data_IF_980008225746
#
_entry.id   IF_980008225746
#
_cell.length_a   1.000
_cell.length_b   1.000
_cell.length_c   1.000
_cell.angle_alpha   90.00
_cell.angle_beta   90.00
_cell.angle_gamma   90.00
#
_symmetry.space_group_name_H-M   'P 1'
#
loop_
_entity.id
_entity.type
_entity.pdbx_description
1 polymer ?
#
# COMPACT_ATOMS: atom_id res chain seq x y z
N UNK A 1 3.12 -18.50 -7.80
CA UNK A 1 2.73 -18.09 -9.16
C UNK A 1 2.08 -17.26 -10.24
N UNK A 2 2.86 -16.90 -11.23
CA UNK A 2 2.36 -15.29 -12.00
C UNK A 2 1.46 -15.61 -12.84
N UNK A 3 0.16 -16.46 -12.47
CA UNK A 3 -0.35 -16.46 -13.31
C UNK A 3 -1.78 -15.67 -13.15
N UNK A 4 -2.45 -15.37 -14.21
CA UNK A 4 -3.36 -14.16 -14.22
C UNK A 4 -4.70 -15.02 -13.95
N UNK A 5 -5.62 -14.91 -13.11
CA UNK A 5 -7.00 -14.91 -13.09
C UNK A 5 -8.24 -14.35 -14.05
N UNK A 6 -8.18 -14.89 -15.25
CA UNK A 6 -8.55 -14.29 -15.93
C UNK A 6 -10.06 -14.44 -15.82
N UNK A 7 -10.79 -15.27 -14.72
CA UNK A 7 -12.35 -15.08 -14.32
C UNK A 7 -12.45 -14.21 -13.46
N UNK A 8 -11.55 -13.33 -12.41
CA UNK A 8 -11.82 -12.58 -11.51
C UNK A 8 -12.46 -11.57 -12.55
N UNK A 9 -12.03 -10.57 -13.26
CA UNK A 9 -12.61 -9.40 -14.22
C UNK A 9 -14.43 -9.49 -14.57
N UNK A 10 -14.37 -11.09 -14.80
CA UNK A 10 -15.89 -11.24 -15.39
C UNK A 10 -16.31 -11.75 -13.86
N UNK A 11 -16.02 -12.28 -13.08
CA UNK A 11 -16.89 -12.66 -12.18
C UNK A 11 -17.32 -11.86 -10.73
N UNK A 12 -16.33 -10.57 -10.61
CA UNK A 12 -16.20 -10.11 -9.47
C UNK A 12 -16.00 -8.11 -10.11
N UNK A 13 -15.03 -7.96 -11.03
CA UNK A 13 -14.44 -6.67 -11.12
C UNK A 13 -15.72 -6.46 -11.88
N UNK A 14 -15.88 -6.93 -12.97
CA UNK A 14 -16.59 -6.11 -14.42
C UNK A 14 -18.57 -5.64 -13.71
N UNK A 15 -18.92 -7.40 -13.12
CA UNK A 15 -20.61 -6.49 -12.12
C UNK A 15 -20.52 -5.47 -11.21
N UNK A 16 -18.89 -5.49 -10.35
CA UNK A 16 -19.03 -4.03 -9.64
C UNK A 16 -18.86 -2.90 -10.18
N UNK A 17 -18.08 -2.84 -11.43
CA UNK A 17 -17.76 -1.52 -12.30
C UNK A 17 -19.41 -1.34 -12.63
N UNK A 18 -20.12 -2.08 -13.71
CA UNK A 18 -21.20 -1.58 -14.16
C UNK A 18 -22.12 -1.48 -13.21
N UNK A 19 -22.20 -1.88 -11.88
CA UNK A 19 -23.01 -1.70 -11.10
C UNK A 19 -23.23 -0.19 -10.56
N UNK A 20 -21.92 0.64 -10.25
CA UNK A 20 -21.92 1.49 -9.90
C UNK A 20 -21.64 2.79 -11.20
N UNK A 21 -21.35 2.40 -12.38
CA UNK A 21 -21.32 2.39 -13.83
C UNK A 21 -22.16 2.30 -14.65
N UNK A 22 -22.92 2.38 -15.52
CA UNK A 22 -23.53 1.44 -16.72
C UNK A 22 -23.02 1.00 -17.48
N UNK A 23 -22.45 2.71 -18.21
CA UNK A 23 -21.56 2.77 -19.12
C UNK A 23 -20.35 1.32 -19.16
N UNK A 24 -20.20 0.88 -18.13
CA UNK A 24 -19.25 0.05 -18.19
C UNK A 24 -19.73 -1.50 -18.19
N UNK A 25 -21.31 -1.47 -18.38
CA UNK A 25 -21.74 -2.98 -19.38
C UNK A 25 -21.18 -3.42 -20.44
N UNK A 26 -20.73 -2.24 -21.19
CA UNK A 26 -20.31 -2.95 -22.89
C UNK A 26 -18.56 -3.00 -22.51
N UNK A 27 -18.10 -2.88 -21.31
CA UNK A 27 -16.36 -2.86 -21.05
C UNK A 27 -15.72 -4.36 -21.39
N UNK A 28 -15.04 -4.54 -22.20
CA UNK A 28 -14.55 -5.74 -22.28
C UNK A 28 -13.19 -5.66 -21.67
N UNK A 29 -12.43 -6.56 -20.84
CA UNK A 29 -11.29 -7.49 -20.54
C UNK A 29 -10.34 -7.68 -21.87
N UNK A 30 -9.32 -6.69 -22.05
CA UNK A 30 -8.48 -7.46 -23.30
C UNK A 30 -6.99 -7.60 -23.15
N UNK A 31 -7.20 -7.68 -21.75
CA UNK A 31 -5.73 -7.74 -21.15
C UNK A 31 -5.98 -8.65 -19.89
N UNK A 32 -5.32 -9.17 -19.03
CA UNK A 32 -4.81 -9.25 -17.35
C UNK A 32 -3.34 -9.45 -17.28
N UNK A 33 -2.82 -8.56 -15.91
CA UNK A 33 -1.22 -8.63 -16.10
C UNK A 33 -1.58 -9.25 -14.63
N UNK A 34 -0.66 -10.26 -13.84
CA UNK A 34 -0.55 -10.37 -12.47
C UNK A 34 0.53 -9.67 -12.42
N UNK A 35 1.00 -9.25 -10.89
CA UNK A 35 1.30 -8.61 -10.41
C UNK A 35 2.10 -9.24 -8.62
N UNK A 36 2.92 -8.73 -7.74
CA UNK A 36 3.49 -8.69 -7.04
C UNK A 36 3.52 -7.59 -6.01
N UNK A 37 2.93 -7.68 -5.08
CA UNK A 37 3.21 -6.63 -3.98
C UNK A 37 3.83 -6.73 -2.80
N UNK A 38 4.25 -6.16 -1.78
CA UNK A 38 5.12 -6.12 -0.98
C UNK A 38 4.20 -6.32 0.37
N UNK A 39 4.18 -7.40 0.74
CA UNK A 39 3.20 -7.52 1.59
C UNK A 39 3.78 -7.31 2.78
N UNK A 40 3.30 -6.23 4.16
CA UNK A 40 4.03 -6.60 5.30
C UNK A 40 2.87 -7.75 6.35
N UNK A 41 3.59 -8.60 6.71
CA UNK A 41 3.11 -10.25 7.69
C UNK A 41 3.03 -9.44 8.70
N UNK A 42 3.35 -8.11 9.19
CA UNK A 42 3.02 -8.02 10.58
C UNK A 42 1.53 -7.26 10.78
N UNK A 43 1.29 -6.51 9.68
CA UNK A 43 0.28 -6.16 10.06
C UNK A 43 -0.63 -5.67 8.83
N UNK A 44 -0.20 -5.34 7.30
CA UNK A 44 -0.67 -5.49 6.49
C UNK A 44 -0.47 -3.97 5.87
N UNK A 45 0.20 -2.69 6.98
CA UNK A 45 0.60 -1.82 6.62
C UNK A 45 1.54 -1.43 6.59
N UNK A 46 1.78 0.10 5.64
CA UNK A 46 3.12 0.57 5.10
C UNK A 46 3.95 0.74 6.62
N UNK A 47 5.67 0.41 6.34
CA UNK A 47 6.62 0.99 6.66
C UNK A 47 6.86 2.24 6.58
N UNK A 48 6.76 3.13 7.31
CA UNK A 48 7.17 4.64 6.85
C UNK A 48 8.09 5.42 7.64
N UNK A 49 9.32 5.77 7.65
CA UNK A 49 10.15 6.90 8.17
C UNK A 49 11.71 5.93 8.90
N UNK A 50 12.64 6.76 9.73
CA UNK A 50 13.62 5.86 9.87
C UNK A 50 13.68 4.36 10.27
N UNK A 51 14.62 3.86 9.52
CA UNK A 51 14.89 2.31 9.41
C UNK A 51 15.57 1.89 11.01
N UNK A 52 16.36 0.85 11.24
CA UNK A 52 16.36 -0.01 12.17
C UNK A 52 17.53 1.14 13.49
N UNK A 53 17.39 1.12 14.91
CA UNK A 53 18.81 2.02 15.65
C UNK A 53 20.29 1.81 14.97
N UNK A 54 20.79 2.77 14.95
CA UNK A 54 21.98 3.39 14.08
C UNK A 54 22.21 3.41 12.88
N UNK A 55 21.36 3.39 12.17
CA UNK A 55 21.66 4.04 10.73
C UNK A 55 20.81 5.16 10.92
N UNK A 56 21.69 6.37 11.02
CA UNK A 56 20.70 7.75 11.08
C UNK A 56 20.28 8.37 9.59
N UNK A 57 20.40 7.46 8.56
CA UNK A 57 20.44 8.32 6.92
C UNK A 57 19.76 7.42 5.78
N UNK A 58 19.24 6.03 7.09
CA UNK A 58 18.46 5.14 6.30
C UNK A 58 16.95 5.19 6.69
N UNK A 59 16.12 5.41 5.59
CA UNK A 59 14.45 5.41 5.84
C UNK A 59 14.11 4.89 4.79
N UNK A 60 13.05 3.90 5.67
CA UNK A 60 12.46 3.11 4.76
C UNK A 60 10.64 3.36 4.22
N UNK A 61 10.35 2.78 2.96
CA UNK A 61 8.87 3.45 2.57
C UNK A 61 8.72 1.98 1.85
N UNK A 62 7.73 0.89 2.79
CA UNK A 62 7.76 -0.70 2.16
C UNK A 62 6.93 -1.12 2.55
N UNK A 63 6.28 -2.24 2.19
CA UNK A 63 5.17 -3.27 2.73
C UNK A 63 3.75 -2.22 2.56
N UNK A 64 3.17 -1.55 1.53
CA UNK A 64 2.04 -1.66 1.35
C UNK A 64 0.76 -2.47 0.90
N UNK A 65 1.20 -3.57 1.34
CA UNK A 65 0.35 -4.82 1.07
C UNK A 65 -0.74 -4.41 0.26
N UNK A 66 -0.73 -4.19 -1.29
CA UNK A 66 -1.25 -4.10 -2.27
C UNK A 66 -2.08 -2.32 -2.25
N UNK A 67 -1.66 -1.49 -1.22
CA UNK A 67 -2.23 -0.07 -1.34
C UNK A 67 -1.39 0.96 -1.57
N UNK A 68 0.01 0.24 -2.31
CA UNK A 68 0.52 1.25 -2.73
C UNK A 68 0.46 2.61 -3.43
N UNK A 69 -0.24 2.10 -4.50
CA UNK A 69 -0.80 3.20 -5.78
C UNK A 69 -1.62 4.55 -5.16
N UNK A 70 -2.45 4.41 -4.46
CA UNK A 70 -3.06 5.39 -3.32
C UNK A 70 -2.72 5.61 -2.67
N UNK A 71 -1.46 4.82 -2.20
CA UNK A 71 -1.13 5.54 -0.77
C UNK A 71 0.12 6.38 -1.12
N UNK A 72 0.90 6.08 -1.75
CA UNK A 72 2.05 6.59 -2.45
C UNK A 72 2.61 8.01 -2.61
N UNK A 73 1.01 8.95 -3.27
CA UNK A 73 1.12 10.25 -2.90
C UNK A 73 1.76 10.85 -1.70
N UNK A 74 0.50 10.46 -0.65
CA UNK A 74 1.01 11.23 0.59
C UNK A 74 2.02 10.76 1.37
N UNK A 75 2.17 9.28 1.30
CA UNK A 75 3.60 8.80 2.02
C UNK A 75 4.89 9.47 1.19
N UNK A 76 4.91 9.91 0.61
CA UNK A 76 6.34 10.37 -0.84
C UNK A 76 6.41 11.97 0.30
N UNK A 77 5.06 12.45 0.50
CA UNK A 77 5.30 14.09 0.78
C UNK A 77 5.98 13.64 2.17
N UNK A 78 4.88 13.11 2.95
CA UNK A 78 5.82 12.69 4.43
C UNK A 78 7.37 12.55 4.85
N UNK A 79 7.50 11.24 3.75
CA UNK A 79 8.98 11.01 3.82
C UNK A 79 10.10 12.11 3.19
N UNK A 80 9.45 13.30 1.72
CA UNK A 80 10.65 14.57 1.68
C UNK A 80 10.48 15.52 3.24
N UNK A 81 9.38 15.35 3.70
CA UNK A 81 9.30 16.33 4.85
C UNK A 81 10.31 15.94 6.19
N UNK A 82 9.91 14.52 6.44
CA UNK A 82 10.76 13.86 7.39
C UNK A 82 12.61 13.80 6.90
N UNK A 83 12.95 13.70 5.69
CA UNK A 83 14.18 14.28 5.13
C UNK A 83 14.74 15.27 5.03
N UNK A 84 13.64 16.56 4.29
CA UNK A 84 14.38 17.77 4.64
C UNK A 84 14.30 18.49 6.19
N UNK A 85 13.13 17.94 6.68
CA UNK A 85 12.83 18.93 7.96
C UNK A 85 12.95 18.36 9.35
N UNK A 86 13.38 16.95 9.23
CA UNK A 86 13.47 15.73 10.29
C UNK A 86 11.98 15.67 11.17
N UNK A 87 11.22 16.37 10.56
CA UNK A 87 9.84 15.82 11.11
C UNK A 87 8.51 15.68 10.19
N UNK A 88 7.69 15.10 10.51
CA UNK A 88 6.11 15.43 9.45
C UNK A 88 5.75 16.29 10.07
N UNK A 89 5.34 17.13 9.03
CA UNK A 89 4.51 18.33 9.12
C UNK A 89 2.74 17.88 8.50
N UNK A 90 2.46 17.47 7.52
CA UNK A 90 1.31 17.26 6.37
C UNK A 90 0.44 16.38 7.24
N UNK A 91 1.15 15.50 7.96
CA UNK A 91 0.37 13.84 8.52
C UNK A 91 0.98 13.17 9.38
N UNK A 92 1.13 13.12 10.35
CA UNK A 92 2.14 12.46 11.15
C UNK A 92 1.89 11.02 11.22
N UNK A 93 3.13 10.35 10.60
CA UNK A 93 2.82 8.92 10.28
C UNK A 93 3.44 8.27 11.36
N UNK A 94 4.12 8.70 12.38
CA UNK A 94 5.02 8.49 13.40
C UNK A 94 4.59 7.19 13.68
N UNK A 95 3.15 6.49 13.87
CA UNK A 95 2.77 5.42 14.11
C UNK A 95 2.79 3.92 13.32
N UNK A 96 3.33 4.40 11.84
CA UNK A 96 3.38 3.35 11.05
C UNK A 96 4.87 3.43 10.97
N UNK A 97 5.88 3.96 11.96
CA UNK A 97 7.63 3.72 12.08
C UNK A 97 7.89 2.27 12.27
N UNK A 98 8.97 1.68 11.81
CA UNK A 98 10.42 0.57 12.74
C UNK A 98 9.66 0.36 13.59
N UNK A 99 9.13 1.23 14.72
CA UNK A 99 9.37 0.83 16.17
C UNK A 99 8.09 -0.09 16.23
N UNK A 100 7.04 -0.17 15.61
CA UNK A 100 6.28 -1.36 15.79
C UNK A 100 6.17 -2.76 15.41
N UNK A 101 7.29 -2.36 14.58
CA UNK A 101 7.64 -3.74 13.80
C UNK A 101 8.83 -4.79 14.91
N UNK A 102 9.94 -3.60 15.40
CA UNK A 102 10.79 -4.00 16.66
C UNK A 102 10.33 -4.03 17.43
N UNK A 103 9.00 -3.83 18.37
CA UNK A 103 8.50 -3.93 19.51
C UNK A 103 7.13 -5.54 19.08
N UNK A 104 7.12 -5.67 18.02
CA UNK A 104 5.78 -6.79 17.55
C UNK A 104 4.54 -5.91 18.08
N UNK A 105 4.55 -5.02 17.56
CA UNK A 105 3.15 -4.31 18.52
C UNK A 105 2.60 -4.27 16.97
N UNK A 106 1.50 -4.89 16.24
CA UNK A 106 0.44 -4.56 15.07
C UNK A 106 -0.35 -3.46 15.00
N UNK A 107 -0.80 -2.75 13.97
CA UNK A 107 -2.03 -1.80 13.96
C UNK A 107 -2.37 -2.92 12.62
N UNK A 108 -3.28 -3.56 13.34
CA UNK A 108 -3.98 -4.61 11.89
C UNK A 108 -4.96 -3.44 10.79
N UNK A 109 -4.56 -3.77 10.03
CA UNK A 109 -5.48 -3.29 8.85
C UNK A 109 -6.48 -4.40 8.02
N UNK A 110 -7.91 -3.83 8.14
CA UNK A 110 -8.95 -4.76 7.93
C UNK A 110 -9.40 -4.52 6.38
N UNK A 111 -8.82 -3.54 5.69
CA UNK A 111 -9.42 -3.60 4.57
C UNK A 111 -8.24 -4.04 3.66
N UNK A 112 -7.27 -4.97 3.80
CA UNK A 112 -6.58 -5.70 2.70
C UNK A 112 -6.86 -6.59 1.50
N UNK A 113 -6.89 -6.62 0.57
CA UNK A 113 -7.41 -6.72 -1.21
C UNK A 113 -7.12 -8.41 -1.27
#
# INVERSE_FOLDING_TARGET
NMEADHAYFENVVWPALAHRFPKFERTKCKSTLPGLYDQNDLDGNVIIGPGADGLGNFHMLAGFSGHGLMHAPGCGLAMAELILKGRYETLDLTRFGWKRVAEGAPLPERGII
#
